data_IF_174784423799
#
_entry.id   IF_174784423799
#
_cell.length_a   1.000
_cell.length_b   1.000
_cell.length_c   1.000
_cell.angle_alpha   90.00
_cell.angle_beta   90.00
_cell.angle_gamma   90.00
#
_symmetry.space_group_name_H-M   'P 1'
#
loop_
_entity.id
_entity.type
_entity.pdbx_description
1 polymer ?
#
# COMPACT_ATOMS: atom_id res chain seq x y z
N UNK A 1 21.46 5.92 4.54
CA UNK A 1 20.63 4.78 5.33
C UNK A 1 19.50 4.64 4.91
N UNK A 2 19.00 2.88 4.18
CA UNK A 2 17.86 2.66 3.55
C UNK A 2 17.14 2.98 4.82
N UNK A 3 15.56 3.52 4.54
CA UNK A 3 14.34 2.53 5.64
C UNK A 3 13.96 0.94 5.30
N UNK A 4 14.04 0.38 6.40
CA UNK A 4 13.59 -0.94 6.65
C UNK A 4 12.04 -1.27 5.77
N UNK A 5 12.05 -2.63 5.19
CA UNK A 5 10.73 -3.13 4.05
C UNK A 5 9.95 -2.97 5.12
N UNK A 6 9.51 -3.11 6.35
CA UNK A 6 8.58 -3.11 6.94
C UNK A 6 8.13 -1.47 6.68
N UNK A 7 9.22 -0.62 7.17
CA UNK A 7 8.79 0.76 7.05
C UNK A 7 8.28 1.15 6.19
N UNK A 8 8.68 0.46 4.91
CA UNK A 8 8.26 1.22 3.47
C UNK A 8 6.60 0.86 3.23
N UNK A 9 6.51 -0.36 3.63
CA UNK A 9 5.26 -1.07 3.62
C UNK A 9 4.36 -0.74 4.42
N UNK A 10 4.33 0.44 5.27
CA UNK A 10 3.69 1.26 6.29
C UNK A 10 3.29 2.43 5.81
N UNK A 11 4.49 2.88 5.48
CA UNK A 11 4.23 4.09 4.22
C UNK A 11 3.40 4.14 3.37
N UNK A 12 3.06 3.17 2.45
CA UNK A 12 3.12 2.78 1.47
C UNK A 12 1.33 2.39 1.84
N UNK A 13 0.93 1.94 2.58
CA UNK A 13 -0.31 2.08 3.20
C UNK A 13 -0.73 3.18 4.11
N UNK A 14 -0.31 3.88 4.65
CA UNK A 14 -0.76 5.18 5.25
C UNK A 14 -0.62 6.70 4.51
N UNK A 15 0.15 6.77 3.66
CA UNK A 15 0.99 7.90 3.43
C UNK A 15 0.80 7.90 1.99
N UNK A 16 0.28 6.70 0.92
CA UNK A 16 0.62 6.87 -0.32
C UNK A 16 -1.08 6.50 -0.29
N UNK A 17 -1.57 5.07 0.08
CA UNK A 17 -3.16 4.57 -0.11
C UNK A 17 -3.80 5.57 0.46
N UNK A 18 -3.34 5.70 2.15
CA UNK A 18 -4.40 6.40 2.81
C UNK A 18 -4.50 8.13 3.37
N UNK A 19 -3.12 8.62 2.50
CA UNK A 19 -3.35 10.10 2.02
C UNK A 19 -4.34 11.02 1.43
N UNK A 20 -4.68 11.42 1.97
CA UNK A 20 -6.10 12.32 0.94
C UNK A 20 -5.35 13.75 0.55
N UNK A 21 -4.41 14.05 0.69
CA UNK A 21 -3.73 15.33 0.26
C UNK A 21 -2.51 14.52 -1.11
N UNK A 22 -3.01 15.39 -2.34
CA UNK A 22 -2.65 14.75 -3.49
C UNK A 22 -0.89 15.06 -3.91
N UNK A 23 -0.65 16.12 -2.57
CA UNK A 23 0.68 17.13 -3.01
C UNK A 23 1.65 15.76 -2.02
N UNK A 24 1.20 15.82 -1.13
CA UNK A 24 2.02 14.65 0.26
C UNK A 24 1.98 12.82 -0.68
N UNK A 25 0.92 13.16 -1.14
CA UNK A 25 0.98 11.56 -1.37
C UNK A 25 1.78 11.63 -2.52
N UNK A 26 2.62 12.51 -3.22
CA UNK A 26 2.98 11.97 -4.45
C UNK A 26 4.42 12.33 -4.06
N UNK A 27 4.73 13.23 -2.88
CA UNK A 27 6.22 13.15 -2.37
C UNK A 27 6.47 12.12 -1.48
N UNK A 28 5.47 11.41 -1.27
CA UNK A 28 6.10 9.54 -0.61
C UNK A 28 6.38 9.26 -1.84
N UNK A 29 5.23 8.93 -2.90
CA UNK A 29 5.59 7.97 -3.66
C UNK A 29 7.24 8.28 -4.38
N UNK A 30 7.67 9.66 -4.55
CA UNK A 30 9.05 9.58 -5.04
C UNK A 30 9.67 9.48 -4.16
N UNK A 31 9.41 9.26 -2.83
CA UNK A 31 10.73 8.66 -1.85
C UNK A 31 10.22 6.90 -1.63
N UNK A 32 9.97 6.66 -1.40
CA UNK A 32 9.49 5.13 -1.23
C UNK A 32 9.53 4.46 -2.98
N UNK A 33 8.93 4.87 -3.80
CA UNK A 33 8.95 4.05 -4.96
C UNK A 33 10.06 4.06 -6.03
N UNK A 34 10.15 3.30 -6.61
CA UNK A 34 11.18 3.34 -7.78
C UNK A 34 10.60 3.78 -8.61
N UNK A 35 11.49 4.80 -9.92
CA UNK A 35 10.73 5.50 -10.86
C UNK A 35 9.86 4.32 -12.20
N UNK A 36 10.54 3.29 -11.90
CA UNK A 36 10.11 2.14 -12.59
C UNK A 36 9.39 1.13 -11.97
N UNK A 37 8.73 1.29 -10.79
CA UNK A 37 8.09 0.52 -9.67
C UNK A 37 6.35 -0.07 -10.52
N UNK A 38 6.36 -1.60 -9.92
CA UNK A 38 5.69 -2.39 -10.87
C UNK A 38 4.24 -2.91 -9.93
N UNK A 39 3.65 -2.18 -10.05
CA UNK A 39 2.32 -2.80 -8.88
C UNK A 39 1.03 -3.40 -9.68
N UNK A 40 1.58 -4.74 -8.83
CA UNK A 40 -0.12 -5.91 -9.35
C UNK A 40 -1.02 -5.42 -8.84
N UNK A 41 -2.00 -5.29 -9.11
CA UNK A 41 -3.87 -5.00 -9.18
C UNK A 41 -4.68 -6.48 -8.38
N UNK A 42 -5.10 -6.64 -7.64
CA UNK A 42 -5.46 -8.06 -7.24
C UNK A 42 -6.70 -8.56 -8.19
N UNK A 43 -6.81 -7.57 -9.34
CA UNK A 43 -7.79 -8.17 -10.34
C UNK A 43 -7.33 -8.75 -11.51
N UNK A 44 -5.74 -8.63 -11.56
CA UNK A 44 -4.75 -9.01 -12.39
C UNK A 44 -4.23 -7.67 -13.77
N UNK A 45 -4.79 -6.27 -13.10
CA UNK A 45 -3.87 -5.30 -14.34
C UNK A 45 -2.71 -4.83 -13.57
N UNK A 46 -1.53 -4.53 -14.17
CA UNK A 46 -0.53 -4.29 -13.70
C UNK A 46 -0.18 -2.67 -14.10
N UNK A 47 0.19 -1.79 -13.13
CA UNK A 47 0.06 -0.44 -12.74
C UNK A 47 1.37 -0.56 -12.99
N UNK A 48 2.30 0.52 -13.87
CA UNK A 48 3.86 0.71 -14.20
C UNK A 48 4.24 2.24 -13.94
N UNK A 49 5.26 2.91 -12.89
CA UNK A 49 5.55 3.96 -13.07
C UNK A 49 5.08 4.81 -11.82
N UNK A 50 5.87 5.73 -11.14
CA UNK A 50 5.05 6.44 -10.38
C UNK A 50 3.64 7.33 -10.35
N UNK A 51 3.71 8.18 -11.71
CA UNK A 51 2.72 8.47 -12.10
C UNK A 51 1.34 7.79 -11.72
N UNK A 52 1.58 6.71 -12.51
CA UNK A 52 0.48 5.60 -12.67
C UNK A 52 -0.30 5.64 -11.41
N UNK A 53 0.85 4.87 -10.25
CA UNK A 53 0.74 4.14 -9.22
C UNK A 53 -0.17 5.95 -8.37
N UNK A 54 0.21 6.81 -8.10
CA UNK A 54 0.10 7.93 -7.73
C UNK A 54 -1.90 8.50 -8.15
N UNK A 55 -1.92 8.17 -9.43
CA UNK A 55 -3.13 8.17 -10.23
C UNK A 55 -4.24 6.56 -9.38
N UNK A 56 -3.77 5.58 -9.38
CA UNK A 56 -4.52 4.80 -9.19
C UNK A 56 -4.90 4.85 -7.53
N UNK A 57 -3.51 5.17 -6.61
CA UNK A 57 -4.05 5.98 -5.09
C UNK A 57 -5.00 6.94 -4.91
N UNK A 58 -4.73 7.74 -5.61
CA UNK A 58 -5.69 8.83 -5.65
C UNK A 58 -7.18 8.79 -6.10
N UNK A 59 -7.33 7.86 -6.89
CA UNK A 59 -8.72 7.33 -7.16
C UNK A 59 -9.35 6.47 -5.99
N UNK A 60 -8.82 5.66 -5.73
CA UNK A 60 -9.09 4.75 -4.36
C UNK A 60 -9.62 5.71 -2.83
N UNK A 61 -8.38 6.73 -3.23
CA UNK A 61 -9.14 7.75 -2.07
C UNK A 61 -10.34 8.51 -2.01
N UNK A 62 -10.36 9.40 -3.17
CA UNK A 62 -11.43 9.70 -3.64
C UNK A 62 -12.96 8.79 -3.50
N UNK A 63 -12.54 7.80 -3.97
CA UNK A 63 -13.96 6.86 -3.99
C UNK A 63 -14.56 6.61 -2.33
N UNK A 64 -13.41 6.16 -1.65
CA UNK A 64 -13.55 6.35 -0.14
C UNK A 64 -13.02 7.22 0.42
N UNK A 65 -13.04 8.72 0.78
CA UNK A 65 -12.21 9.49 1.37
C UNK A 65 -12.12 9.17 2.44
N UNK A 66 -12.68 8.87 3.26
CA UNK A 66 -12.94 8.51 4.92
C UNK A 66 -12.35 7.04 5.25
N UNK A 67 -11.88 5.80 4.39
CA UNK A 67 -11.41 4.79 4.62
C UNK A 67 -10.00 4.93 5.42
N UNK A 68 -9.36 4.33 6.06
CA UNK A 68 -8.41 4.50 6.76
C UNK A 68 -7.48 3.19 7.12
N UNK A 69 -6.82 2.64 6.61
CA UNK A 69 -5.65 1.16 7.03
C UNK A 69 -5.42 1.21 8.24
N UNK A 70 -5.82 -0.21 8.71
CA UNK A 70 -5.15 -0.77 9.59
C UNK A 70 -5.12 -2.02 9.87
N UNK A 71 -3.06 -2.06 10.11
CA UNK A 71 -2.60 -3.23 9.96
C UNK A 71 -3.03 -4.23 10.81
N UNK A 72 -3.46 -5.67 10.87
CA UNK A 72 -3.65 -6.70 11.57
C UNK A 72 -2.47 -7.14 12.31
N UNK A 73 -0.76 -7.28 11.89
CA UNK A 73 -0.21 -7.37 12.97
C UNK A 73 1.09 -6.66 12.11
N UNK A 74 2.32 -6.92 12.68
CA UNK A 74 3.72 -6.07 12.16
C UNK A 74 3.94 -6.78 10.97
N UNK A 75 4.63 -6.01 10.03
CA UNK A 75 4.84 -6.51 8.75
C UNK A 75 6.19 -7.86 9.14
N UNK A 76 6.24 -9.02 8.39
CA UNK A 76 7.20 -9.40 7.84
C UNK A 76 8.33 -9.28 6.68
N UNK A 77 9.44 -9.45 7.02
CA UNK A 77 10.21 -9.18 6.38
C UNK A 77 11.13 -10.67 6.12
N UNK A 78 11.57 -10.58 4.73
CA UNK A 78 12.41 -11.90 4.62
C UNK A 78 13.35 -11.45 3.54
N UNK A 79 14.62 -11.60 3.15
CA UNK A 79 15.29 -11.51 2.21
C UNK A 79 15.33 -9.78 1.95
N UNK A 80 14.90 -9.50 0.85
CA UNK A 80 14.84 -8.41 -0.32
C UNK A 80 13.23 -8.06 -0.09
N UNK A 81 12.48 -9.04 0.47
CA UNK A 81 11.13 -8.62 -0.09
C UNK A 81 10.08 -8.75 1.73
N UNK A 82 9.02 -8.26 1.63
CA UNK A 82 8.02 -7.86 3.45
C UNK A 82 7.11 -7.99 2.44
N UNK A 83 5.97 -8.48 3.32
CA UNK A 83 4.56 -8.53 3.35
C UNK A 83 3.67 -7.52 4.66
N UNK A 84 2.86 -7.39 4.69
CA UNK A 84 1.66 -6.80 5.27
C UNK A 84 0.11 -6.97 5.33
N UNK A 85 -0.08 -7.50 6.24
CA UNK A 85 -1.60 -7.70 6.32
C UNK A 85 -2.59 -6.54 6.92
N UNK A 86 -3.66 -5.90 6.12
CA UNK A 86 -4.64 -4.82 6.68
C UNK A 86 -6.14 -4.92 6.27
N UNK A 87 -6.58 -3.91 7.06
CA UNK A 87 -7.83 -3.91 6.63
C UNK A 87 -7.87 -2.67 6.49
N UNK A 88 -9.25 -2.39 5.24
CA UNK A 88 -9.76 -1.04 5.56
C UNK A 88 -11.17 -0.50 5.54
N UNK A 89 -11.41 0.47 5.69
CA UNK A 89 -12.64 0.87 6.09
C UNK A 89 -12.91 2.27 6.49
N UNK A 90 -13.97 2.75 7.22
CA UNK A 90 -14.61 3.72 7.54
C UNK A 90 -14.53 3.67 8.82
N UNK A 91 -13.92 5.22 9.71
CA UNK A 91 -14.01 4.72 11.16
C UNK A 91 -14.80 4.63 12.09
N UNK A 92 -14.80 3.50 13.10
CA UNK A 92 -15.98 3.25 13.65
C UNK A 92 -16.70 2.19 13.06
N UNK A 93 -16.31 1.52 11.72
CA UNK A 93 -17.37 0.71 10.89
C UNK A 93 -16.41 -0.70 11.01
N UNK A 94 -17.66 -1.35 10.48
CA UNK A 94 -16.60 -2.56 10.12
C UNK A 94 -15.41 -2.78 9.21
N UNK A 95 -14.23 -3.47 9.16
CA UNK A 95 -13.89 -3.58 7.76
C UNK A 95 -14.58 -3.90 6.30
N UNK A 96 -14.61 -2.81 5.11
CA UNK A 96 -14.99 -2.87 3.45
C UNK A 96 -14.43 -4.03 2.87
N UNK A 97 -12.56 -3.90 3.61
CA UNK A 97 -11.85 -4.57 2.53
C UNK A 97 -10.75 -4.78 3.40
N UNK A 98 -10.09 -6.22 3.08
CA UNK A 98 -9.25 -6.92 3.70
C UNK A 98 -7.95 -7.49 2.59
N UNK A 99 -6.60 -7.13 2.68
CA UNK A 99 -5.39 -7.45 1.80
C UNK A 99 -4.33 -7.66 2.41
N UNK A 100 -3.45 -8.26 1.39
CA UNK A 100 -2.18 -8.05 1.85
C UNK A 100 -1.17 -7.54 0.75
N UNK A 101 -0.20 -6.63 1.27
CA UNK A 101 0.58 -6.20 0.20
C UNK A 101 1.46 -7.08 0.16
N UNK A 102 2.26 -7.55 -0.79
CA UNK A 102 4.00 -7.85 -1.03
C UNK A 102 4.34 -7.48 -1.88
N UNK A 103 5.68 -6.44 -1.50
CA UNK A 103 6.99 -5.80 -1.75
C UNK A 103 7.65 -6.59 -1.89
N UNK A 104 8.75 -5.87 -3.03
CA UNK A 104 9.80 -6.43 -3.57
C UNK A 104 11.15 -4.87 -3.29
N UNK A 105 11.84 -4.82 -2.45
CA UNK A 105 12.50 -3.92 -2.63
C UNK A 105 14.22 -4.36 -2.82
N UNK A 106 14.38 -2.58 -3.81
CA UNK A 106 15.57 -2.81 -4.51
C UNK A 106 16.36 -1.47 -4.28
N UNK A 107 17.44 -1.64 -3.45
CA UNK A 107 18.02 -0.17 -3.57
C UNK A 107 17.59 0.93 -2.58
N UNK A 108 16.83 0.38 -1.57
CA UNK A 108 16.51 1.05 -0.72
C UNK A 108 15.04 1.66 -0.75
N UNK A 109 13.93 1.38 -2.18
CA UNK A 109 12.67 1.84 -2.44
C UNK A 109 12.57 0.69 -3.22
N UNK A 110 10.95 0.90 -3.10
CA UNK A 110 9.62 -0.47 -3.89
C UNK A 110 9.79 -0.72 -4.96
N UNK A 111 10.38 -1.56 -5.84
CA UNK A 111 10.25 -2.25 -6.35
C UNK A 111 9.63 -2.63 -7.73
N UNK A 112 8.61 -3.60 -6.79
CA UNK A 112 7.39 -4.55 -7.04
C UNK A 112 6.26 -4.27 -6.11
N UNK A 113 5.13 -3.86 -6.60
CA UNK A 113 3.50 -4.31 -4.77
C UNK A 113 2.77 -5.36 -5.78
N UNK A 114 3.02 -6.74 -4.95
CA UNK A 114 1.62 -7.47 -4.99
C UNK A 114 0.60 -7.51 -4.33
N UNK A 115 -0.02 -6.92 -4.78
CA UNK A 115 -1.72 -6.86 -3.82
C UNK A 115 -2.43 -8.18 -3.75
N UNK A 116 -3.07 -8.79 -2.74
CA UNK A 116 -3.69 -9.36 -2.80
C UNK A 116 -5.18 -9.16 -1.81
N UNK A 117 -6.08 -9.66 -2.51
CA UNK A 117 -7.28 -9.71 -1.56
C UNK A 117 -7.88 -10.55 -0.47
N UNK A 118 -7.63 -10.59 0.26
CA UNK A 118 -8.04 -11.63 1.38
C UNK A 118 -9.85 -11.83 2.14
N UNK A 119 -9.81 -12.73 2.97
CA UNK A 119 -11.56 -12.72 3.15
C UNK A 119 -11.55 -11.41 4.58
N UNK A 120 -11.98 -11.40 4.32
CA UNK A 120 -13.09 -10.44 5.39
C UNK A 120 -12.76 -11.03 6.63
N UNK A 121 -12.22 -10.22 7.97
CA UNK A 121 -12.27 -11.48 9.26
C UNK A 121 -13.73 -11.29 9.43
N UNK A 122 -13.54 -12.32 10.20
CA UNK A 122 -15.04 -12.67 10.76
C UNK A 122 -15.21 -11.97 12.47
N UNK A 123 -15.78 -11.14 12.55
CA UNK A 123 -16.71 -10.41 13.86
C UNK A 123 -17.40 -11.29 14.86
N UNK A 124 -17.56 -11.53 15.82
CA UNK A 124 -17.79 -12.56 16.48
C UNK A 124 -19.33 -11.58 17.07
#
# INVERSE_FOLDING_TARGET
MHETISTLLLRNLHDVFGEIDPIRRRATIDQIFHEDAVFHDPTGGVIRGRDAIDRVAGTIKATHPDFQYRVLADPEERGDSGRVQWVSGAPGEPPAYAGTDFAIVRDGRIAAVYLYFDALPVVP
#
